data_IF_404321422900
#
_entry.id   IF_404321422900
#
_cell.length_a   1.000
_cell.length_b   1.000
_cell.length_c   1.000
_cell.angle_alpha   90.00
_cell.angle_beta   90.00
_cell.angle_gamma   90.00
#
_symmetry.space_group_name_H-M   'P 1'
#
loop_
_entity.id
_entity.type
_entity.pdbx_description
1 polymer ?
#
# COMPACT_ATOMS: atom_id res chain seq x y z
N UNK A 1 -1.50 12.99 -21.91
CA UNK A 1 -1.26 12.26 -21.77
C UNK A 1 -2.42 11.26 -21.06
N UNK A 2 -3.74 11.74 -20.80
CA UNK A 2 -4.13 10.97 -19.77
C UNK A 2 -5.05 10.51 -20.58
N UNK A 3 -5.74 11.19 -21.83
CA UNK A 3 -6.71 10.38 -23.03
C UNK A 3 -6.22 9.20 -23.54
N UNK A 4 -4.90 8.87 -23.26
CA UNK A 4 -4.41 7.57 -24.11
C UNK A 4 -5.23 6.89 -23.34
N UNK A 5 -5.34 6.62 -21.86
CA UNK A 5 -5.31 4.94 -20.99
C UNK A 5 -6.63 5.03 -21.14
N UNK A 6 -7.50 5.71 -21.71
CA UNK A 6 -9.01 5.40 -21.84
C UNK A 6 -9.15 4.22 -23.28
N UNK A 7 -8.91 4.29 -24.23
CA UNK A 7 -8.75 3.47 -25.26
C UNK A 7 -8.43 2.58 -25.53
N UNK A 8 -7.19 2.44 -25.37
CA UNK A 8 -6.02 1.06 -25.69
C UNK A 8 -5.57 0.57 -24.21
N UNK A 9 -6.09 -0.42 -23.72
CA UNK A 9 -5.40 -0.97 -22.61
C UNK A 9 -4.50 -1.58 -22.46
N UNK A 10 -4.00 -2.69 -23.50
CA UNK A 10 -2.53 -2.84 -23.87
C UNK A 10 -1.66 -1.44 -24.33
N UNK A 11 -1.76 -0.57 -25.02
CA UNK A 11 -0.89 1.02 -24.92
C UNK A 11 -0.53 1.70 -23.55
N UNK A 12 -1.62 1.38 -23.26
CA UNK A 12 -1.66 1.87 -21.86
C UNK A 12 -1.35 1.58 -20.86
N UNK A 13 -1.27 0.04 -20.70
CA UNK A 13 0.23 -0.61 -19.51
C UNK A 13 1.34 -0.47 -20.56
N UNK A 14 1.90 -0.44 -21.21
CA UNK A 14 3.04 -0.18 -21.49
C UNK A 14 3.04 0.89 -21.28
N UNK A 15 2.36 2.45 -21.58
CA UNK A 15 2.60 3.68 -20.97
C UNK A 15 3.01 3.99 -19.14
N UNK A 16 2.57 2.35 -18.47
CA UNK A 16 2.44 2.54 -17.26
C UNK A 16 3.74 1.98 -17.19
N UNK A 17 4.54 1.32 -17.81
CA UNK A 17 5.88 0.79 -17.48
C UNK A 17 6.61 2.08 -17.54
N UNK A 18 6.52 2.61 -18.59
CA UNK A 18 7.31 4.27 -18.81
C UNK A 18 7.14 5.33 -17.59
N UNK A 19 5.64 5.60 -17.42
CA UNK A 19 6.11 5.86 -15.97
C UNK A 19 6.37 6.02 -15.01
N UNK A 20 6.76 4.68 -14.77
CA UNK A 20 6.66 3.89 -13.23
C UNK A 20 8.58 4.21 -13.85
N UNK A 21 9.36 4.21 -14.58
CA UNK A 21 10.74 4.52 -15.16
C UNK A 21 11.35 5.37 -15.00
N UNK A 22 10.12 6.21 -15.21
CA UNK A 22 9.70 8.10 -15.04
C UNK A 22 9.93 8.76 -13.92
N UNK A 23 8.96 7.87 -13.01
CA UNK A 23 8.84 8.71 -11.74
C UNK A 23 9.87 8.19 -10.79
N UNK A 24 10.11 7.60 -10.95
CA UNK A 24 12.05 6.65 -10.27
C UNK A 24 13.36 6.66 -10.91
N UNK A 25 13.46 7.79 -11.71
CA UNK A 25 14.46 7.87 -12.55
C UNK A 25 15.23 8.56 -11.17
N UNK A 26 15.24 9.34 -10.41
CA UNK A 26 16.18 10.08 -9.27
C UNK A 26 16.83 9.11 -8.65
N UNK A 27 16.30 7.33 -8.26
CA UNK A 27 17.40 6.45 -7.86
C UNK A 27 18.53 5.99 -8.39
N UNK A 28 18.25 6.43 -9.69
CA UNK A 28 19.31 6.03 -10.68
C UNK A 28 21.14 6.92 -10.87
N UNK A 29 20.82 8.50 -10.42
CA UNK A 29 21.49 9.62 -10.35
C UNK A 29 21.61 9.56 -8.90
N UNK A 30 21.07 9.17 -7.95
CA UNK A 30 21.57 9.60 -6.43
C UNK A 30 20.74 8.32 -5.62
N UNK A 31 21.60 7.54 -5.05
CA UNK A 31 21.11 6.33 -4.19
C UNK A 31 21.15 6.91 -2.60
N UNK A 32 20.34 7.52 -2.04
CA UNK A 32 20.62 8.18 -0.77
C UNK A 32 21.07 6.89 0.30
N UNK A 33 21.68 6.76 1.13
CA UNK A 33 21.70 5.46 2.03
C UNK A 33 20.83 5.56 2.90
N UNK A 34 19.94 4.63 3.11
CA UNK A 34 18.76 3.93 3.47
C UNK A 34 19.27 2.58 4.10
N UNK A 35 18.68 2.11 5.35
CA UNK A 35 18.69 1.04 6.04
C UNK A 35 17.18 0.40 6.41
N UNK A 36 16.87 -0.42 6.37
CA UNK A 36 15.70 -1.45 6.99
C UNK A 36 15.74 -1.06 8.27
N UNK A 37 14.61 -0.51 8.73
CA UNK A 37 14.50 -0.43 10.16
C UNK A 37 12.92 -1.07 10.64
N UNK A 38 13.13 -1.73 11.86
CA UNK A 38 11.90 -2.51 12.34
C UNK A 38 11.11 -3.46 11.75
N UNK A 39 11.78 -4.77 10.75
CA UNK A 39 11.35 -4.93 9.64
C UNK A 39 11.27 -6.34 10.23
N UNK A 40 10.17 -7.47 9.21
CA UNK A 40 9.76 -8.48 9.86
C UNK A 40 10.86 -10.03 9.29
N UNK A 41 10.52 -11.11 9.34
CA UNK A 41 11.62 -11.80 9.05
C UNK A 41 11.12 -12.19 7.64
N UNK A 42 10.19 -12.09 7.16
CA UNK A 42 10.33 -12.08 5.85
C UNK A 42 10.70 -10.92 5.09
N UNK A 43 10.73 -9.91 5.73
CA UNK A 43 11.81 -8.66 4.43
C UNK A 43 12.94 -8.98 4.63
N UNK A 44 13.77 -9.67 6.19
CA UNK A 44 15.07 -10.57 6.20
C UNK A 44 15.39 -11.01 5.18
N UNK A 45 14.50 -12.04 5.42
CA UNK A 45 14.54 -13.11 3.92
C UNK A 45 15.05 -12.77 2.77
N UNK A 46 13.84 -11.47 2.07
CA UNK A 46 14.38 -11.25 0.85
C UNK A 46 15.44 -10.56 0.89
N UNK A 47 16.06 -9.82 1.84
CA UNK A 47 16.97 -8.79 1.82
C UNK A 47 18.89 -9.62 1.83
N UNK A 48 18.45 -11.43 2.01
CA UNK A 48 19.64 -12.13 2.24
C UNK A 48 19.76 -12.31 1.08
N UNK A 49 18.61 -12.29 0.09
CA UNK A 49 18.90 -12.66 -1.55
C UNK A 49 19.33 -11.97 -2.55
N UNK A 50 18.65 -10.45 -2.30
CA UNK A 50 18.46 -9.40 -3.16
C UNK A 50 19.85 -8.26 -2.42
N UNK A 51 19.67 -7.80 -1.10
CA UNK A 51 20.57 -6.84 -0.55
C UNK A 51 19.03 -6.03 -0.34
N UNK A 52 19.17 -5.06 0.37
CA UNK A 52 18.45 -3.60 0.57
C UNK A 52 18.91 -2.69 0.18
N UNK A 53 20.28 -2.89 -0.45
CA UNK A 53 20.37 -1.43 -0.85
C UNK A 53 21.17 -1.31 -2.53
N UNK A 54 21.04 -0.96 -3.59
CA UNK A 54 21.70 -1.41 -4.97
C UNK A 54 20.99 -1.37 -5.79
N UNK A 55 21.18 -1.60 -7.12
CA UNK A 55 20.31 -1.53 -8.30
C UNK A 55 19.06 -2.93 -8.27
N UNK A 56 19.78 -3.80 -7.94
CA UNK A 56 19.32 -5.06 -8.04
C UNK A 56 18.00 -4.75 -7.14
N UNK A 57 17.70 -3.89 -5.84
CA UNK A 57 16.59 -3.62 -4.95
C UNK A 57 16.16 -2.45 -5.87
N UNK A 58 16.61 -1.99 -6.20
CA UNK A 58 15.77 -0.45 -6.85
C UNK A 58 15.21 -1.30 -8.08
N UNK A 59 15.35 -2.34 -8.92
CA UNK A 59 14.62 -2.97 -9.86
C UNK A 59 13.87 -3.72 -9.35
N UNK A 60 14.06 -4.06 -8.31
CA UNK A 60 12.94 -5.50 -7.84
C UNK A 60 11.79 -4.39 -7.15
N UNK A 61 12.27 -3.16 -6.28
CA UNK A 61 10.84 -2.11 -6.10
C UNK A 61 10.02 -1.66 -7.02
N UNK A 62 10.49 -1.26 -8.21
CA UNK A 62 10.00 -0.75 -9.13
C UNK A 62 9.43 -2.30 -9.88
N UNK A 63 9.88 -3.49 -9.84
CA UNK A 63 8.96 -4.28 -10.71
C UNK A 63 7.60 -4.63 -9.74
N UNK A 64 8.11 -4.81 -8.37
CA UNK A 64 7.13 -4.79 -7.72
C UNK A 64 6.03 -3.69 -7.40
N UNK A 65 6.45 -2.73 -7.21
CA UNK A 65 5.33 -1.48 -7.47
C UNK A 65 3.96 -1.98 -8.81
N UNK A 66 4.99 -2.05 -9.61
CA UNK A 66 4.11 -2.16 -11.21
C UNK A 66 3.28 -3.02 -11.24
N UNK A 67 3.51 -4.41 -10.52
CA UNK A 67 2.62 -5.20 -10.03
C UNK A 67 1.57 -5.08 -9.59
N UNK A 68 1.83 -4.81 -8.06
CA UNK A 68 0.77 -3.81 -7.13
C UNK A 68 -0.13 -3.04 -8.42
N UNK A 69 0.42 -1.85 -9.22
CA UNK A 69 -0.29 -1.32 -9.80
C UNK A 69 -1.46 -2.08 -10.83
N UNK A 70 -0.90 -3.27 -11.54
CA UNK A 70 -1.47 -3.76 -12.25
C UNK A 70 -2.51 -4.65 -11.50
N UNK A 71 -2.30 -5.35 -10.36
CA UNK A 71 -3.05 -5.53 -9.71
C UNK A 71 -4.31 -4.78 -9.45
N UNK A 72 -3.91 -3.51 -8.79
CA UNK A 72 -5.11 -2.65 -8.17
C UNK A 72 -6.00 -2.51 -9.40
N UNK A 73 -5.25 -2.13 -10.82
CA UNK A 73 -6.35 -1.80 -11.66
C UNK A 73 -7.48 -3.21 -12.28
N UNK A 74 -6.64 -4.46 -12.11
CA UNK A 74 -7.51 -5.42 -12.13
C UNK A 74 -8.20 -5.39 -11.29
N UNK A 75 -8.13 -5.48 -10.06
CA UNK A 75 -9.21 -5.53 -8.83
C UNK A 75 -10.37 -4.43 -8.81
N UNK A 76 -9.61 -3.11 -9.22
CA UNK A 76 -11.42 -1.50 -9.04
C UNK A 76 -11.88 -1.95 -10.63
N UNK A 77 -11.24 -2.98 -11.75
CA UNK A 77 -12.05 -2.74 -12.87
C UNK A 77 -13.24 -4.28 -12.67
N UNK A 78 -12.71 -5.40 -11.81
CA UNK A 78 -13.49 -6.55 -11.80
C UNK A 78 -14.50 -5.65 -10.65
N UNK A 79 -14.32 -5.58 -9.91
CA UNK A 79 -14.87 -4.93 -8.93
C UNK A 79 -16.22 -3.51 -9.40
N UNK A 80 -16.04 -3.46 -10.44
CA UNK A 80 -16.71 -2.19 -11.00
C UNK A 80 -16.48 -0.70 -10.19
N UNK A 81 -15.25 -0.58 -9.29
CA UNK A 81 -15.65 0.27 -8.45
C UNK A 81 -15.59 2.34 -9.04
N UNK A 82 -14.98 2.23 -10.04
CA UNK A 82 -14.69 3.17 -10.55
C UNK A 82 -16.27 3.44 -11.88
N UNK A 83 -16.73 4.99 -12.26
CA UNK A 83 -17.51 4.65 -13.50
C UNK A 83 -17.50 4.17 -14.69
N UNK A 84 -16.26 4.31 -14.43
CA UNK A 84 -15.16 3.77 -16.03
C UNK A 84 -14.44 3.12 -15.89
N UNK A 85 -14.30 2.10 -16.47
CA UNK A 85 -12.51 1.57 -16.69
C UNK A 85 -11.64 1.87 -17.54
N UNK A 86 -10.52 2.18 -16.32
CA UNK A 86 -9.31 2.97 -16.19
C UNK A 86 -7.84 2.89 -15.38
N UNK A 87 -6.71 2.90 -16.13
CA UNK A 87 -5.69 2.41 -15.38
C UNK A 87 -5.36 3.56 -14.51
N UNK A 88 -5.95 4.25 -14.19
CA UNK A 88 -5.71 5.32 -13.34
C UNK A 88 -5.30 4.89 -11.65
N UNK A 89 -5.98 4.01 -11.47
CA UNK A 89 -5.83 3.12 -10.06
C UNK A 89 -4.23 3.24 -9.61
N UNK A 90 -3.95 2.37 -10.91
CA UNK A 90 -2.77 2.05 -10.19
C UNK A 90 -2.10 2.84 -11.00
N UNK A 91 -2.09 3.90 -11.57
CA UNK A 91 -1.16 5.00 -11.98
C UNK A 91 -0.90 6.17 -10.45
N UNK A 92 -2.07 6.68 -10.08
CA UNK A 92 -2.04 7.02 -8.74
C UNK A 92 -1.63 6.19 -7.85
N UNK A 93 -1.21 5.33 -7.37
CA UNK A 93 -0.53 4.46 -6.54
C UNK A 93 0.63 4.48 -6.89
N UNK A 94 1.01 4.55 -8.15
CA UNK A 94 2.94 4.35 -7.95
C UNK A 94 3.28 6.00 -7.70
N UNK A 95 2.23 7.00 -8.34
CA UNK A 95 2.51 8.44 -7.92
C UNK A 95 2.67 8.22 -6.83
N UNK A 96 2.17 7.93 -5.54
CA UNK A 96 1.63 8.21 -4.16
C UNK A 96 3.26 7.12 -3.85
N UNK A 97 3.03 6.22 -4.20
CA UNK A 97 4.26 5.29 -3.29
C UNK A 97 5.48 5.82 -4.34
N UNK A 98 5.90 7.09 -4.88
CA UNK A 98 7.29 7.46 -5.23
C UNK A 98 7.09 8.84 -4.82
N UNK A 99 5.91 9.56 -4.20
CA UNK A 99 6.19 10.92 -3.89
C UNK A 99 6.95 11.03 -2.92
N UNK A 100 7.77 10.59 -1.92
CA UNK A 100 8.61 11.11 -1.30
C UNK A 100 9.98 10.41 -1.64
N UNK A 101 11.07 10.79 -1.32
CA UNK A 101 12.44 10.17 -1.69
C UNK A 101 12.38 8.93 -0.64
N UNK A 102 11.97 8.69 0.38
CA UNK A 102 11.66 7.46 1.11
C UNK A 102 11.28 6.49 0.88
N UNK A 103 10.28 6.96 -0.09
CA UNK A 103 9.45 5.29 -0.16
C UNK A 103 10.21 4.89 -1.49
N UNK A 104 11.34 5.44 -2.23
CA UNK A 104 11.68 4.91 -3.44
C UNK A 104 12.61 3.57 -3.72
N UNK A 105 12.61 3.06 -2.07
CA UNK A 105 13.41 1.85 -1.91
C UNK A 105 12.48 0.41 -1.72
N UNK A 106 13.19 -0.48 -1.32
CA UNK A 106 12.75 -1.97 -1.65
C UNK A 106 12.25 -2.27 0.10
N UNK A 107 11.05 -1.34 0.79
CA UNK A 107 10.82 -0.89 1.50
C UNK A 107 9.83 -2.08 2.24
N UNK A 108 10.24 -2.71 4.04
CA UNK A 108 9.17 -3.37 3.79
C UNK A 108 8.13 -3.02 3.89
N UNK A 109 7.38 -2.30 4.27
CA UNK A 109 6.12 -1.15 4.04
C UNK A 109 5.95 -1.58 2.23
N UNK A 110 7.12 -1.36 1.65
CA UNK A 110 6.55 -1.90 -0.12
C UNK A 110 5.94 -2.96 0.09
N UNK A 111 7.19 -3.62 0.47
CA UNK A 111 6.51 -5.41 0.13
C UNK A 111 5.27 -5.22 1.22
N UNK A 112 4.79 -4.95 2.09
CA UNK A 112 4.18 -5.46 2.97
C UNK A 112 2.74 -4.84 2.42
N UNK A 113 2.56 -3.67 1.49
CA UNK A 113 1.31 -3.26 0.92
C UNK A 113 0.64 -4.09 0.07
N UNK A 114 1.69 -5.45 -0.79
CA UNK A 114 0.86 -6.14 -1.62
C UNK A 114 -0.03 -6.61 -0.74
N UNK A 115 -0.08 -7.21 0.61
CA UNK A 115 -1.04 -8.12 1.06
C UNK A 115 -2.03 -7.58 1.10
N UNK A 116 -1.67 -5.99 1.42
CA UNK A 116 -2.84 -4.75 2.00
C UNK A 116 -3.95 -4.80 0.86
N UNK A 117 -3.15 -4.79 -0.47
CA UNK A 117 -4.16 -4.59 -1.97
C UNK A 117 -4.70 -6.01 -2.16
N UNK A 118 -3.97 -7.49 -1.84
CA UNK A 118 -4.62 -8.72 -1.72
C UNK A 118 -6.18 -8.79 -0.64
N UNK A 119 -5.46 -8.27 0.65
CA UNK A 119 -6.40 -8.04 1.71
C UNK A 119 -8.17 -7.64 1.15
N UNK A 120 -7.96 -6.07 0.43
CA UNK A 120 -8.82 -5.82 0.12
C UNK A 120 -10.02 -6.64 -1.06
N UNK A 121 -8.86 -7.34 -1.69
CA UNK A 121 -9.15 -8.12 -3.26
C UNK A 121 -10.60 -9.22 -2.77
N UNK A 122 -9.27 -10.07 -1.12
CA UNK A 122 -10.27 -11.38 -0.74
C UNK A 122 -12.20 -10.91 0.25
N UNK A 123 -11.60 -9.74 0.94
CA UNK A 123 -13.10 -9.02 1.08
C UNK A 123 -14.32 -8.58 0.47
N UNK A 124 -13.25 -8.26 -0.63
CA UNK A 124 -14.86 -7.87 -1.71
C UNK A 124 -15.43 -9.08 -2.44
N UNK A 125 -14.29 -10.47 -2.93
CA UNK A 125 -14.86 -11.41 -3.24
C UNK A 125 -15.86 -11.93 -2.50
N UNK A 126 -15.95 -11.44 -0.97
CA UNK A 126 -16.76 -12.50 -0.25
C UNK A 126 -17.97 -12.04 -0.62
N UNK A 127 -18.54 -10.54 -1.05
CA UNK A 127 -19.94 -10.15 -1.24
C UNK A 127 -20.74 -11.42 -1.80
N UNK A 128 -22.00 -11.19 -1.43
CA UNK A 128 -23.44 -12.52 -1.22
C UNK A 128 -22.69 -13.75 -2.45
N UNK A 129 -21.48 -13.84 -1.78
CA UNK A 129 -20.96 -15.63 -1.87
C UNK A 129 -21.63 -16.78 -0.93
N UNK A 130 -22.23 -17.80 -1.44
CA UNK A 130 -22.71 -18.79 -0.46
C UNK A 130 -21.66 -19.15 0.23
N UNK A 131 -20.74 -19.86 -0.47
CA UNK A 131 -19.44 -20.70 0.16
C UNK A 131 -18.34 -19.54 -0.16
N UNK A 132 -17.62 -19.21 1.00
CA UNK A 132 -16.31 -18.29 0.70
C UNK A 132 -15.25 -18.40 2.49
N UNK A 133 -15.58 -19.95 2.46
CA UNK A 133 -14.92 -20.20 3.94
C UNK A 133 -13.38 -19.97 3.27
N UNK A 134 -13.04 -20.29 1.94
CA UNK A 134 -11.48 -20.30 1.66
C UNK A 134 -10.98 -18.33 1.60
N UNK A 135 -12.17 -17.65 0.98
CA UNK A 135 -12.00 -16.30 0.86
C UNK A 135 -11.62 -15.40 2.47
N UNK A 136 -12.29 -16.23 2.85
CA UNK A 136 -12.32 -15.69 4.95
C UNK A 136 -10.93 -16.07 5.50
N UNK A 137 -10.38 -17.47 5.29
CA UNK A 137 -9.26 -17.87 5.61
C UNK A 137 -8.11 -16.87 5.11
N UNK A 138 -8.30 -17.03 3.51
CA UNK A 138 -7.46 -15.94 2.87
C UNK A 138 -7.08 -14.41 3.46
N UNK A 139 -7.90 -13.99 3.64
CA UNK A 139 -7.82 -12.52 4.33
C UNK A 139 -7.19 -12.68 5.66
N UNK A 140 -7.08 -13.56 6.44
CA UNK A 140 -6.50 -13.34 7.48
C UNK A 140 -4.89 -14.05 7.31
N UNK A 141 -4.56 -15.03 6.40
CA UNK A 141 -3.70 -15.90 5.77
C UNK A 141 -2.31 -14.17 5.41
N UNK A 142 -3.55 -13.66 4.73
CA UNK A 142 -2.32 -12.48 3.51
C UNK A 142 -2.30 -11.75 4.83
N UNK A 143 -3.03 -11.70 5.87
CA UNK A 143 -3.05 -10.30 7.15
C UNK A 143 -1.47 -10.88 8.02
N UNK A 144 -1.56 -12.13 8.29
CA UNK A 144 -0.12 -12.64 8.81
C UNK A 144 0.89 -12.60 7.84
N UNK A 145 0.49 -12.96 6.49
CA UNK A 145 1.89 -12.65 5.53
C UNK A 145 2.77 -11.37 5.70
N UNK A 146 1.30 -10.26 5.83
CA UNK A 146 1.94 -8.77 5.41
C UNK A 146 2.64 -8.39 7.00
N UNK A 147 2.00 -9.29 8.28
CA UNK A 147 2.50 -8.60 9.55
C UNK A 147 4.09 -9.09 9.72
N UNK A 148 4.08 -9.85 8.71
CA UNK A 148 6.02 -10.42 8.99
C UNK A 148 6.44 -10.03 8.21
N UNK A 149 6.18 -9.47 6.99
CA UNK A 149 7.28 -8.07 6.37
C UNK A 149 7.26 -6.60 6.99
N UNK A 150 6.26 -6.64 7.30
CA UNK A 150 5.78 -4.85 8.79
C UNK A 150 5.06 -5.16 9.71
N UNK A 151 4.82 -5.49 10.70
CA UNK A 151 4.66 -5.85 12.08
C UNK A 151 3.21 -5.00 12.34
N UNK A 152 3.31 -3.94 11.84
CA UNK A 152 1.74 -2.97 11.62
C UNK A 152 0.58 -3.16 10.94
N UNK A 153 1.30 -4.26 9.76
CA UNK A 153 0.22 -4.53 8.83
C UNK A 153 -0.95 -5.58 9.34
N UNK A 154 -0.39 -5.80 10.85
CA UNK A 154 -1.75 -6.81 11.62
C UNK A 154 -2.97 -6.02 11.82
N UNK A 155 -2.85 -4.68 11.55
CA UNK A 155 -3.78 -3.83 11.42
C UNK A 155 -5.36 -4.72 10.28
N UNK A 156 -4.84 -4.91 9.30
CA UNK A 156 -5.16 -5.32 8.36
C UNK A 156 -6.36 -6.12 8.98
N UNK A 157 -6.66 -6.82 9.96
CA UNK A 157 -7.18 -7.55 10.82
C UNK A 157 -8.36 -6.96 11.06
N UNK A 158 -8.56 -5.76 11.85
CA UNK A 158 -9.42 -5.04 12.28
C UNK A 158 -10.21 -4.52 10.50
N UNK A 159 -9.72 -3.97 9.71
CA UNK A 159 -10.04 -4.11 7.96
C UNK A 159 -10.62 -5.32 7.64
N UNK A 160 -10.26 -6.37 7.61
CA UNK A 160 -10.49 -7.52 7.62
C UNK A 160 -12.17 -8.08 8.43
N UNK A 161 -12.13 -7.92 9.61
CA UNK A 161 -13.61 -7.77 10.90
C UNK A 161 -14.82 -6.75 9.83
N UNK A 162 -14.33 -5.62 9.67
CA UNK A 162 -14.74 -4.64 9.38
C UNK A 162 -15.62 -4.35 8.17
N UNK A 163 -14.69 -5.27 7.68
CA UNK A 163 -15.17 -5.64 5.64
C UNK A 163 -16.34 -6.43 5.78
N UNK A 164 -15.67 -7.27 6.48
CA UNK A 164 -16.70 -8.40 6.44
C UNK A 164 -18.44 -8.29 7.17
N UNK A 165 -18.20 -7.28 8.53
CA UNK A 165 -19.24 -7.01 8.87
C UNK A 165 -20.29 -6.21 8.22
N UNK A 166 -19.61 -5.32 6.58
CA UNK A 166 -20.19 -4.67 5.98
C UNK A 166 -21.34 -5.55 4.73
N UNK A 167 -20.56 -6.92 4.60
CA UNK A 167 -20.95 -7.06 3.42
C UNK A 167 -21.37 -8.10 3.68
N UNK A 168 -21.42 -8.71 4.88
CA UNK A 168 -21.88 -10.57 4.96
C UNK A 168 -22.66 -10.31 6.90
N UNK A 169 -23.73 -10.66 7.28
CA UNK A 169 -23.98 -10.64 8.39
C UNK A 169 -23.32 -11.49 9.26
N UNK A 170 -22.81 -10.93 10.79
CA UNK A 170 -21.90 -11.71 11.11
C UNK A 170 -22.30 -13.09 11.70
N UNK A 171 -20.92 -13.90 11.86
CA UNK A 171 -20.94 -15.26 11.99
C UNK A 171 -19.91 -15.59 12.80
N UNK A 172 -20.03 -16.18 13.98
CA UNK A 172 -18.90 -16.58 14.97
C UNK A 172 -17.71 -17.05 14.00
N UNK A 173 -18.37 -18.08 13.92
CA UNK A 173 -17.11 -19.33 12.66
C UNK A 173 -16.90 -18.72 11.66
N UNK A 174 -17.35 -17.52 11.02
CA UNK A 174 -16.37 -16.59 10.03
C UNK A 174 -15.53 -15.97 10.63
N UNK A 175 -15.38 -15.77 11.47
CA UNK A 175 -14.63 -14.67 12.64
C UNK A 175 -13.25 -15.36 13.20
N UNK A 176 -13.88 -16.94 13.41
CA UNK A 176 -12.35 -17.98 13.70
C UNK A 176 -11.66 -18.59 12.55
N UNK A 177 -12.07 -18.32 11.12
CA UNK A 177 -11.53 -18.85 9.90
C UNK A 177 -11.06 -18.06 10.06
N UNK A 178 -11.01 -16.61 9.95
CA UNK A 178 -10.21 -15.60 9.81
C UNK A 178 -8.86 -15.52 10.64
N UNK A 179 -9.21 -15.83 12.03
CA UNK A 179 -7.84 -15.88 12.95
C UNK A 179 -7.30 -17.16 12.55
N UNK A 180 -7.81 -18.21 12.40
CA UNK A 180 -7.05 -19.55 11.97
C UNK A 180 -6.29 -19.38 10.68
N UNK A 181 -6.81 -18.46 9.59
CA UNK A 181 -5.70 -17.58 8.28
C UNK A 181 -5.04 -17.30 9.18
N UNK A 182 -5.15 -15.98 10.19
CA UNK A 182 -3.85 -15.44 10.32
C UNK A 182 -2.86 -15.90 11.56
N UNK A 183 -3.18 -17.01 12.15
CA UNK A 183 -2.19 -17.74 12.90
C UNK A 183 -1.03 -18.67 11.91
N UNK A 184 -1.95 -19.22 10.36
CA UNK A 184 -1.62 -20.19 9.86
C UNK A 184 0.46 -19.68 9.34
N UNK A 185 0.60 -17.91 8.95
CA UNK A 185 2.06 -18.04 8.48
C UNK A 185 3.04 -17.87 9.96
N UNK A 186 2.43 -17.52 10.87
CA UNK A 186 3.03 -17.57 12.18
C UNK A 186 3.48 -19.07 12.88
N UNK A 187 2.43 -20.16 12.18
CA UNK A 187 3.03 -21.38 12.58
C UNK A 187 4.10 -21.69 11.76
N UNK A 188 3.91 -21.31 10.57
CA UNK A 188 4.42 -21.55 9.38
C UNK A 188 5.95 -21.53 10.02
N UNK A 189 6.67 -19.91 10.22
CA UNK A 189 7.86 -19.38 10.93
C UNK A 189 8.07 -19.96 11.53
N UNK A 190 7.38 -20.03 12.60
CA UNK A 190 7.83 -20.36 14.32
C UNK A 190 7.87 -22.10 13.58
N UNK A 191 7.54 -22.69 12.62
CA UNK A 191 8.29 -23.73 12.72
C UNK A 191 9.61 -24.02 11.84
N UNK A 192 10.26 -23.46 11.41
CA UNK A 192 11.07 -22.99 10.99
C UNK A 192 12.25 -22.23 11.45
N UNK A 193 11.70 -21.62 12.34
CA UNK A 193 12.50 -21.50 13.51
C UNK A 193 13.22 -21.86 14.51
N UNK A 194 12.08 -22.94 14.72
CA UNK A 194 12.26 -24.37 15.24
C UNK A 194 13.31 -25.21 15.32
N UNK A 195 13.44 -25.09 13.60
CA UNK A 195 14.04 -26.21 12.67
C UNK A 195 15.73 -25.53 12.61
N UNK A 196 15.65 -24.95 12.61
CA UNK A 196 16.98 -23.90 12.58
C UNK A 196 17.72 -23.13 14.21
N UNK A 197 16.86 -24.18 14.96
CA UNK A 197 17.60 -23.25 16.91
C UNK A 197 17.10 -22.11 16.81
N UNK A 198 16.44 -21.10 16.41
CA UNK A 198 16.05 -19.77 16.95
C UNK A 198 14.82 -19.34 17.26
N UNK A 199 14.20 -20.62 17.57
CA UNK A 199 12.99 -20.46 18.01
C UNK A 199 12.76 -19.30 19.10
N UNK A 200 13.42 -19.80 20.45
CA UNK A 200 12.91 -19.00 21.56
C UNK A 200 13.32 -17.37 21.05
N UNK A 201 14.75 -17.25 20.44
CA UNK A 201 15.08 -15.80 20.07
C UNK A 201 13.76 -15.38 19.11
N UNK A 202 13.74 -16.15 18.67
CA UNK A 202 12.37 -14.77 17.43
C UNK A 202 11.10 -14.79 18.24
N UNK A 203 10.78 -15.62 19.02
CA UNK A 203 9.48 -15.27 20.07
C UNK A 203 9.57 -14.58 21.30
N UNK A 204 10.72 -14.26 22.14
CA UNK A 204 11.32 -13.71 22.89
C UNK A 204 11.98 -12.35 22.38
N UNK A 205 12.50 -12.29 21.54
CA UNK A 205 13.68 -10.93 21.44
C UNK A 205 13.04 -10.38 19.89
N UNK A 206 12.83 -11.01 18.68
CA UNK A 206 12.76 -10.26 17.68
C UNK A 206 11.46 -10.16 17.36
N UNK A 207 10.58 -10.89 17.54
CA UNK A 207 9.27 -10.59 17.42
C UNK A 207 8.90 -9.20 18.29
N UNK A 208 9.17 -9.61 19.46
CA UNK A 208 8.45 -8.33 20.49
C UNK A 208 9.05 -7.28 20.04
N UNK A 209 10.55 -7.08 20.20
CA UNK A 209 11.36 -5.86 19.78
C UNK A 209 10.67 -5.14 18.35
N UNK A 210 10.53 -5.77 17.19
CA UNK A 210 9.81 -5.03 16.20
C UNK A 210 8.11 -4.72 16.51
N UNK A 211 7.80 -4.66 17.82
CA UNK A 211 5.77 -4.19 18.43
C UNK A 211 6.46 -3.09 19.49
N UNK A 212 5.93 -1.50 19.03
CA UNK A 212 6.32 -0.96 19.88
C UNK A 212 4.68 0.06 20.06
N UNK A 213 4.49 0.50 21.10
CA UNK A 213 3.28 1.03 21.19
C UNK A 213 3.52 2.65 20.72
N UNK A 214 3.66 3.49 19.85
CA UNK A 214 3.39 4.48 19.24
C UNK A 214 4.87 5.37 19.54
N UNK A 215 5.79 4.43 19.05
CA UNK A 215 7.32 4.84 18.99
C UNK A 215 7.80 5.60 17.49
N UNK A 216 7.64 7.04 17.75
CA UNK A 216 7.99 7.92 16.93
C UNK A 216 9.82 8.20 16.79
N UNK A 217 10.24 7.85 15.90
CA UNK A 217 11.44 8.61 16.04
C UNK A 217 11.32 9.84 16.05
N UNK A 218 12.35 10.52 16.60
CA UNK A 218 12.00 12.15 17.10
C UNK A 218 12.77 12.60 15.78
N UNK A 219 12.25 13.36 14.91
CA UNK A 219 12.64 13.87 13.68
C UNK A 219 11.75 15.33 13.34
N UNK A 220 12.11 16.56 14.22
CA UNK A 220 11.80 18.01 13.93
C UNK A 220 12.14 18.65 12.48
N UNK A 221 12.06 18.13 11.37
CA UNK A 221 12.81 18.20 10.66
C UNK A 221 11.64 19.08 9.42
N UNK A 222 11.71 20.46 8.84
CA UNK A 222 11.06 20.86 8.19
C UNK A 222 10.59 19.79 6.65
N UNK A 223 11.18 19.09 5.98
CA UNK A 223 11.35 17.73 5.36
C UNK A 223 9.92 16.91 5.89
N UNK A 224 9.68 16.26 7.15
CA UNK A 224 8.82 15.75 7.62
C UNK A 224 7.67 16.34 8.00
N UNK A 225 7.47 17.94 8.68
CA UNK A 225 6.40 18.05 8.34
C UNK A 225 5.26 18.73 7.04
N UNK A 226 6.23 19.17 5.99
CA UNK A 226 6.00 18.97 4.47
C UNK A 226 5.32 18.10 4.07
N UNK A 227 5.74 16.70 4.04
CA UNK A 227 5.36 15.29 3.89
C UNK A 227 4.27 15.15 4.46
N UNK A 228 4.14 15.10 5.73
CA UNK A 228 2.76 14.98 6.69
C UNK A 228 1.40 15.98 6.27
N UNK A 229 2.17 17.00 6.25
CA UNK A 229 1.05 18.61 5.30
C UNK A 229 0.50 17.79 3.77
N UNK A 230 1.34 17.33 2.86
CA UNK A 230 1.09 16.86 1.62
C UNK A 230 -0.11 15.64 1.71
N UNK A 231 0.45 14.76 2.93
CA UNK A 231 -0.24 13.35 3.06
C UNK A 231 -1.81 14.09 3.68
N UNK A 232 -2.02 14.46 4.03
CA UNK A 232 -3.14 15.39 5.38
C UNK A 232 -3.83 15.96 3.97
N UNK A 233 -3.55 16.72 3.54
CA UNK A 233 -4.42 17.26 2.51
C UNK A 233 -4.92 16.40 1.69
N UNK A 234 -4.25 15.73 1.06
CA UNK A 234 -4.65 14.71 -0.23
C UNK A 234 -5.70 13.10 1.14
N UNK A 235 -4.89 13.46 1.95
CA UNK A 235 -6.51 12.26 2.94
C UNK A 235 -7.81 13.61 2.76
N UNK A 236 -7.72 14.31 3.02
CA UNK A 236 -8.34 15.67 3.45
C UNK A 236 -9.27 15.39 2.32
N UNK A 237 -8.50 15.70 1.04
CA UNK A 237 -9.22 15.90 -0.19
C UNK A 237 -10.32 14.44 -0.28
N UNK A 238 -9.63 13.38 -0.04
CA UNK A 238 -10.61 11.74 -0.27
C UNK A 238 -12.13 11.86 0.62
N UNK A 239 -11.73 12.45 1.63
CA UNK A 239 -12.74 11.93 2.75
C UNK A 239 -13.73 13.29 2.48
N UNK A 240 -13.57 14.10 1.92
CA UNK A 240 -14.48 15.70 1.43
C UNK A 240 -15.24 14.82 0.29
N UNK A 241 -14.42 14.00 -0.70
CA UNK A 241 -14.98 13.47 -1.44
C UNK A 241 -15.81 12.36 -2.04
N UNK A 242 -16.14 11.99 -0.42
CA UNK A 242 -17.26 10.84 0.06
C UNK A 242 -18.27 10.64 -0.27
N UNK A 243 -19.24 11.78 -0.35
CA UNK A 243 -20.50 11.89 -1.54
C UNK A 243 -20.44 11.81 -2.36
N UNK A 244 -19.37 12.07 -3.06
CA UNK A 244 -19.04 11.95 -4.90
C UNK A 244 -19.08 10.43 -5.01
N UNK A 245 -18.22 9.87 -4.37
CA UNK A 245 -17.79 8.74 -4.58
C UNK A 245 -19.06 7.28 -4.65
N UNK A 246 -19.87 7.67 -4.05
CA UNK A 246 -21.55 6.74 -3.33
C UNK A 246 -22.43 7.63 -4.41
N UNK A 247 -22.80 8.41 -4.22
CA UNK A 247 -23.39 8.86 -5.53
C UNK A 247 -23.91 8.58 -6.59
N UNK A 248 -25.20 7.90 -7.06
CA UNK A 248 -25.09 7.14 -8.28
C UNK A 248 -24.79 5.80 -8.51
N UNK A 249 -23.74 5.21 -7.42
CA UNK A 249 -23.50 3.73 -7.57
C UNK A 249 -24.51 2.84 -6.65
N UNK A 250 -24.45 1.77 -7.35
CA UNK A 250 -25.46 0.26 -6.82
C UNK A 250 -24.77 0.33 -5.31
N UNK A 251 -26.12 -0.26 -4.88
CA UNK A 251 -25.75 -0.98 -3.29
C UNK A 251 -24.74 -1.68 -2.81
N UNK A 252 -24.09 -3.12 -3.70
CA UNK A 252 -22.43 -3.32 -3.68
C UNK A 252 -21.57 -2.56 -3.97
N UNK A 253 -21.48 -1.79 -4.82
CA UNK A 253 -20.21 -0.54 -5.10
C UNK A 253 -20.43 0.40 -3.39
N UNK A 254 -21.44 0.71 -3.51
CA UNK A 254 -21.15 1.74 -1.91
C UNK A 254 -20.80 0.77 -0.75
N UNK A 255 -20.99 -0.23 -0.49
CA UNK A 255 -20.30 -1.06 0.53
C UNK A 255 -18.87 -1.07 0.23
N UNK A 256 -18.52 -1.56 -0.72
CA UNK A 256 -17.64 -1.97 -1.04
C UNK A 256 -16.12 -0.11 -0.98
N UNK A 257 -16.76 0.79 -1.57
CA UNK A 257 -16.30 2.33 -1.37
C UNK A 257 -16.16 2.34 0.09
N UNK A 258 -17.21 2.05 1.03
CA UNK A 258 -17.03 2.35 2.21
C UNK A 258 -15.70 1.42 2.95
N UNK A 259 -15.08 0.28 2.51
CA UNK A 259 -14.32 -0.72 2.68
C UNK A 259 -13.07 0.19 2.37
N UNK A 260 -13.14 0.74 1.16
CA UNK A 260 -11.93 1.35 1.05
C UNK A 260 -11.86 2.64 1.91
N UNK A 261 -12.68 3.51 2.48
CA UNK A 261 -12.76 4.30 3.75
C UNK A 261 -12.27 4.10 4.90
N UNK A 262 -13.05 2.86 4.86
CA UNK A 262 -12.17 2.20 6.33
C UNK A 262 -10.87 1.54 6.14
N UNK A 263 -10.25 1.25 4.89
CA UNK A 263 -9.05 0.77 4.67
C UNK A 263 -8.53 2.00 5.07
N UNK A 264 -8.66 3.13 4.63
CA UNK A 264 -7.85 4.49 4.93
C UNK A 264 -7.82 4.76 6.38
N UNK A 265 -8.57 4.77 7.19
CA UNK A 265 -9.04 4.94 8.22
C UNK A 265 -7.78 3.92 9.69
N UNK A 266 -8.27 2.85 9.05
CA UNK A 266 -7.48 0.98 9.56
C UNK A 266 -6.34 1.42 9.59
N UNK A 267 -5.25 2.39 8.09
CA UNK A 267 -3.91 3.11 8.37
C UNK A 267 -3.54 3.84 9.49
N UNK A 268 -4.56 4.21 10.15
CA UNK A 268 -4.36 4.74 11.32
C UNK A 268 -3.89 4.27 12.49
N UNK A 269 -3.96 2.97 12.33
CA UNK A 269 -3.97 1.61 13.86
C UNK A 269 -2.55 1.70 13.52
N UNK A 270 -2.45 1.22 12.22
CA UNK A 270 -0.66 1.12 11.74
C UNK A 270 -0.04 1.48 12.87
N UNK A 271 0.23 2.64 13.40
CA UNK A 271 0.96 3.90 13.84
C UNK A 271 1.04 3.19 15.21
N UNK A 272 -0.24 2.28 15.58
CA UNK A 272 -0.22 1.51 17.36
C UNK A 272 0.71 0.93 17.97
N UNK A 273 1.08 -0.40 16.66
CA UNK A 273 1.68 -1.35 16.36
C UNK A 273 3.14 -1.23 15.34
N UNK A 274 4.02 -0.74 15.86
CA UNK A 274 5.32 -0.18 15.44
C UNK A 274 6.10 0.22 16.15
N UNK A 275 7.45 -0.11 15.99
CA UNK A 275 8.96 -0.08 16.66
C UNK A 275 9.14 1.34 15.47
N UNK A 276 10.03 2.17 15.83
CA UNK A 276 10.93 3.12 14.61
C UNK A 276 10.15 3.38 13.65
N UNK A 277 8.84 4.29 13.68
CA UNK A 277 7.92 4.87 13.13
C UNK A 277 8.52 6.31 12.68
N UNK A 278 9.18 6.02 11.00
CA UNK A 278 9.88 6.76 10.33
C UNK A 278 8.64 7.25 9.58
N UNK A 279 9.10 8.39 8.64
CA UNK A 279 8.10 9.27 7.68
C UNK A 279 7.85 8.13 6.31
N UNK A 280 8.35 6.88 6.21
CA UNK A 280 8.66 5.82 5.21
C UNK A 280 6.60 5.42 5.90
N UNK A 281 6.85 5.44 6.95
CA UNK A 281 5.40 4.37 7.33
C UNK A 281 4.32 4.87 6.60
N UNK A 282 3.90 6.23 6.27
CA UNK A 282 2.90 7.18 5.16
C UNK A 282 2.42 5.86 4.02
N UNK A 283 3.70 5.04 3.51
CA UNK A 283 3.78 4.60 2.71
C UNK A 283 2.32 3.39 2.88
N UNK A 284 2.29 3.07 3.96
CA UNK A 284 0.56 2.54 4.12
C UNK A 284 -0.14 3.08 2.97
N UNK A 285 -0.60 4.04 3.66
CA UNK A 285 -1.86 4.86 3.09
C UNK A 285 -1.75 5.22 1.51
N UNK A 286 -0.85 4.53 1.03
CA UNK A 286 -0.93 5.02 -0.19
C UNK A 286 -1.77 4.09 -1.23
N UNK A 287 -2.06 2.86 -0.56
CA UNK A 287 -2.72 2.02 -1.54
C UNK A 287 -4.09 2.11 -1.70
N UNK A 288 -4.85 2.69 -0.45
CA UNK A 288 -6.25 2.96 -0.53
C UNK A 288 -6.39 4.26 -1.23
N UNK A 289 -5.07 5.34 -0.14
CA UNK A 289 -5.73 6.72 -0.89
C UNK A 289 -5.24 7.11 -3.08
N UNK A 290 -4.46 6.28 -3.23
CA UNK A 290 -3.86 5.73 -4.93
C UNK A 290 -5.42 5.53 -5.48
N UNK A 291 -5.85 4.66 -4.96
CA UNK A 291 -7.16 3.81 -5.72
C UNK A 291 -8.32 5.12 -5.53
N UNK A 292 -8.40 5.62 -4.44
CA UNK A 292 -9.31 6.75 -3.92
C UNK A 292 -9.11 7.85 -5.22
N UNK A 293 -8.29 8.74 -4.70
CA UNK A 293 -7.92 10.10 -5.72
C UNK A 293 -7.92 9.62 -7.09
N UNK A 294 -7.79 8.64 -7.26
CA UNK A 294 -7.93 7.60 -8.64
C UNK A 294 -9.48 8.45 -8.93
N UNK A 295 -10.36 8.25 -8.39
CA UNK A 295 -11.80 7.64 -9.15
C UNK A 295 -12.29 9.55 -9.16
N UNK A 296 -11.72 10.47 -7.81
CA UNK A 296 -11.38 12.15 -8.64
C UNK A 296 -11.02 12.17 -10.06
N UNK A 297 -10.00 11.92 -10.45
CA UNK A 297 -9.48 12.03 -11.95
C UNK A 297 -10.35 11.63 -13.16
N UNK A 298 -11.16 10.33 -13.01
CA UNK A 298 -12.20 9.92 -13.71
C UNK A 298 -13.28 10.73 -14.09
N UNK A 299 -13.37 11.60 -12.95
CA UNK A 299 -14.83 12.39 -12.97
C UNK A 299 -14.34 14.14 -13.46
N UNK A 300 -13.08 14.25 -13.22
CA UNK A 300 -12.94 15.66 -13.89
C UNK A 300 -12.71 15.54 -14.92
N UNK A 301 -12.95 16.79 -15.93
CA UNK A 301 -13.04 17.18 -17.44
C UNK A 301 -11.31 16.69 -17.33
N UNK A 302 -10.88 16.19 -18.99
CA UNK A 302 -9.32 15.47 -19.24
C UNK A 302 -8.79 16.67 -19.39
N UNK A 303 -8.63 18.22 -19.41
CA UNK A 303 -8.06 18.96 -19.64
C UNK A 303 -7.80 19.26 -17.90
N UNK A 304 -8.24 19.95 -17.26
CA UNK A 304 -7.82 19.59 -15.96
C UNK A 304 -7.34 18.88 -15.35
N UNK A 305 -7.76 17.45 -15.39
CA UNK A 305 -7.05 16.44 -15.17
C UNK A 305 -5.91 16.10 -15.29
N UNK A 306 -5.05 16.12 -16.64
CA UNK A 306 -4.10 16.82 -17.07
C UNK A 306 -3.25 17.85 -16.53
N UNK A 307 -3.66 18.80 -16.31
CA UNK A 307 -2.86 19.62 -15.93
C UNK A 307 -2.38 19.54 -14.07
N UNK A 308 -3.55 19.11 -13.19
CA UNK A 308 -3.25 18.71 -11.87
C UNK A 308 -2.27 17.20 -12.04
N UNK A 309 -2.26 16.50 -12.71
CA UNK A 309 -1.41 15.57 -12.73
C UNK A 309 -0.22 15.67 -12.97
N UNK A 310 0.17 16.64 -14.11
CA UNK A 310 1.42 16.91 -14.38
C UNK A 310 1.85 18.02 -13.51
N UNK A 311 1.07 18.95 -12.36
CA UNK A 311 1.57 19.68 -11.55
C UNK A 311 2.35 18.81 -10.02
N UNK A 312 1.10 18.00 -10.24
CA UNK A 312 1.65 16.33 -9.46
C UNK A 312 3.06 16.51 -9.39
N UNK A 313 2.98 15.36 -10.59
CA UNK A 313 3.97 15.05 -11.36
C UNK A 313 5.44 16.23 -11.27
N UNK A 314 5.46 16.93 -11.39
CA UNK A 314 6.36 17.75 -11.57
C UNK A 314 6.97 18.17 -10.31
N UNK A 315 5.97 18.26 -9.20
CA UNK A 315 5.98 18.38 -7.75
C UNK A 315 7.05 17.12 -6.99
N UNK A 316 6.43 15.95 -7.51
CA UNK A 316 7.32 14.88 -7.37
C UNK A 316 8.55 14.72 -8.11
N UNK A 317 8.75 15.17 -8.65
CA UNK A 317 10.53 14.93 -9.79
C UNK A 317 11.01 15.99 -8.83
N UNK A 318 10.51 17.09 -8.43
CA UNK A 318 11.10 18.84 -7.94
C UNK A 318 11.14 17.99 -6.58
N UNK A 319 10.90 17.23 -5.89
CA UNK A 319 10.99 16.77 -3.96
C UNK A 319 11.74 15.87 -4.07
N UNK A 320 12.11 14.75 -5.53
CA UNK A 320 12.97 13.72 -5.62
C UNK A 320 14.04 14.58 -5.58
N UNK A 321 14.65 15.01 -7.05
CA UNK A 321 15.95 15.77 -7.61
C UNK A 321 16.51 16.47 -6.61
N UNK A 322 15.71 17.34 -5.88
CA UNK A 322 16.32 18.16 -4.57
C UNK A 322 17.21 18.03 -4.27
N UNK A 323 17.92 16.70 -3.44
CA UNK A 323 19.34 16.32 -3.24
C UNK A 323 19.87 16.38 -4.14
N UNK A 324 19.85 16.03 -5.41
CA UNK A 324 21.08 15.80 -6.64
C UNK A 324 21.41 17.69 -6.93
N UNK A 325 20.56 18.32 -7.05
CA UNK A 325 20.64 19.45 -7.13
C UNK A 325 21.43 20.44 -6.21
N UNK A 326 20.85 20.11 -4.91
CA UNK A 326 21.91 20.95 -4.18
C UNK A 326 23.28 20.60 -3.88
N UNK A 327 23.47 19.05 -4.63
CA UNK A 327 24.88 18.43 -4.66
C UNK A 327 25.95 18.97 -5.57
N UNK A 328 25.27 19.40 -6.85
CA UNK A 328 25.86 20.38 -7.99
C UNK A 328 26.35 21.61 -7.85
N UNK A 329 25.45 22.48 -6.94
CA UNK A 329 25.79 23.87 -6.44
C UNK A 329 26.04 24.28 -4.83
N UNK A 330 26.93 22.77 -4.60
CA UNK A 330 27.59 22.78 -3.21
C UNK A 330 29.24 22.77 -3.73
#
# INVERSE_FOLDING_TARGET
MLAIYRTNQLFASVLLVFYIALVRASVWLDSPAWEPSAYGPLAEWVYSRIGYAGQAADIAAMVLLLAQAFFINYFVSEHRLASEVSLFPGLFYILLSSLLPEFLYLSPILMANTFFIIVLSEIFATYKKVDCADRIFNIGFWTGVGSLFYPSFFFLLILGFVGLNILRAFKFRERLMMMVGLLAPYILISTYFFWTGEFFSFWQERLPASFAFLDFVPSLSVPVFRSLFIFGILILVVLFSYRSYIIKQTMPVQRKLNILFWGLLSTAFSLLIQADIEIAHLLVTAAPLGIMLSFNFIRMPSRMAEVIHLLMLVGVLGLQFKGWFMSLFG
#
